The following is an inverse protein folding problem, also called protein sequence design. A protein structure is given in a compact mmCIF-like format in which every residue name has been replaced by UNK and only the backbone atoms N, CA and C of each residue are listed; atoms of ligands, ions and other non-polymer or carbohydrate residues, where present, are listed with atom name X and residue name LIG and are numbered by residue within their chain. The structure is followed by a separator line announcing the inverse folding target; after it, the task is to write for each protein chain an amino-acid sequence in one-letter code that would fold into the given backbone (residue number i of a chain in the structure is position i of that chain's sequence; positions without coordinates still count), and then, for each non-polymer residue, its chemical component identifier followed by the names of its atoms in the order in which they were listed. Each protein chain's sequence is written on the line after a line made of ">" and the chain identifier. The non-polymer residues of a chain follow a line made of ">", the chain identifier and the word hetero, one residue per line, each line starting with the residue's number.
data_IF_751577981478
#
_entry.id   IF_751577981478
#
_cell.length_a   1.000
_cell.length_b   1.000
_cell.length_c   1.000
_cell.angle_alpha   90.00
_cell.angle_beta   90.00
_cell.angle_gamma   90.00
#
_symmetry.space_group_name_H-M   'P 1'
#
loop_
_entity.id
_entity.type
_entity.pdbx_description
1 polymer ?
#
# COMPACT_ATOMS: atom_id res chain seq x y z
N UNK A 1 15.73 -7.13 -24.95
CA UNK A 1 14.19 -7.99 -25.29
C UNK A 1 13.45 -7.78 -23.95
N UNK A 2 12.33 -8.01 -24.18
CA UNK A 2 11.42 -8.33 -23.24
C UNK A 2 11.48 -9.46 -22.53
N UNK A 3 11.88 -9.17 -21.40
CA UNK A 3 11.41 -10.91 -20.37
C UNK A 3 10.33 -11.37 -20.43
N UNK A 4 10.26 -12.70 -20.75
CA UNK A 4 9.32 -13.41 -20.61
C UNK A 4 8.82 -14.72 -19.81
N UNK A 5 8.14 -15.53 -19.86
CA UNK A 5 7.92 -16.62 -19.26
C UNK A 5 9.24 -17.49 -19.86
N UNK A 6 9.57 -18.69 -19.48
CA UNK A 6 10.86 -19.49 -19.61
C UNK A 6 12.61 -18.45 -19.78
N UNK A 7 12.53 -17.33 -19.97
CA UNK A 7 13.42 -16.79 -19.82
C UNK A 7 14.63 -16.71 -18.43
N UNK A 8 15.99 -17.16 -18.42
CA UNK A 8 16.95 -17.43 -17.36
C UNK A 8 17.56 -16.42 -17.36
N UNK A 9 17.82 -15.62 -15.92
CA UNK A 9 18.54 -14.71 -15.38
C UNK A 9 19.42 -15.40 -14.62
N UNK A 10 20.97 -15.09 -14.36
CA UNK A 10 22.40 -15.54 -13.42
C UNK A 10 22.26 -14.38 -12.38
N UNK A 11 22.28 -14.54 -11.56
CA UNK A 11 22.62 -14.01 -10.21
C UNK A 11 23.74 -14.01 -9.37
N UNK A 12 24.06 -13.60 -8.77
CA UNK A 12 25.21 -13.85 -7.69
C UNK A 12 24.78 -14.82 -6.85
N UNK A 13 23.82 -14.76 -6.20
CA UNK A 13 23.28 -16.07 -5.41
C UNK A 13 22.78 -17.71 -6.01
N UNK A 14 21.82 -17.29 -7.10
CA UNK A 14 21.19 -18.50 -8.00
C UNK A 14 21.67 -18.11 -9.35
N UNK A 15 20.59 -19.22 -10.06
CA UNK A 15 19.81 -18.81 -11.30
C UNK A 15 18.66 -18.99 -11.29
N UNK A 16 18.24 -18.09 -11.85
CA UNK A 16 16.38 -18.20 -11.51
C UNK A 16 16.01 -18.38 -12.89
N UNK A 17 14.87 -18.74 -13.48
CA UNK A 17 13.77 -19.20 -14.68
C UNK A 17 12.74 -18.62 -14.54
N UNK A 18 12.12 -17.75 -15.28
CA UNK A 18 10.87 -16.97 -15.10
C UNK A 18 9.68 -18.02 -15.65
N UNK A 19 8.60 -17.97 -15.16
CA UNK A 19 7.83 -19.10 -15.05
C UNK A 19 6.35 -18.50 -15.03
N UNK A 20 6.05 -17.57 -14.20
CA UNK A 20 4.54 -16.55 -14.73
C UNK A 20 4.98 -15.51 -14.64
N UNK A 21 4.13 -14.07 -15.45
CA UNK A 21 4.04 -12.80 -15.23
C UNK A 21 2.87 -12.95 -14.08
N UNK A 22 2.99 -11.83 -12.98
CA UNK A 22 2.37 -11.68 -12.11
C UNK A 22 1.38 -10.74 -12.61
N UNK A 23 2.45 -9.51 -12.58
CA UNK A 23 1.61 -7.92 -13.10
C UNK A 23 2.40 -7.42 -14.70
N UNK A 24 1.78 -7.60 -15.69
CA UNK A 24 1.98 -7.64 -16.92
C UNK A 24 3.15 -7.76 -16.96
N UNK A 25 4.45 -7.48 -17.84
CA UNK A 25 6.05 -7.67 -18.04
C UNK A 25 6.66 -7.04 -17.15
N UNK A 26 6.46 -6.70 -16.04
CA UNK A 26 7.09 -6.01 -14.84
C UNK A 26 7.61 -6.77 -13.51
N UNK A 27 6.60 -7.72 -13.75
CA UNK A 27 7.01 -8.48 -12.55
C UNK A 27 6.76 -10.14 -12.60
N UNK A 28 7.48 -11.06 -11.80
CA UNK A 28 7.20 -12.43 -12.27
C UNK A 28 7.36 -13.50 -11.20
N UNK A 29 6.79 -14.50 -11.02
CA UNK A 29 7.22 -15.66 -10.45
C UNK A 29 8.43 -16.27 -11.48
N UNK A 30 9.45 -16.68 -10.12
CA UNK A 30 10.40 -17.66 -10.81
C UNK A 30 10.94 -18.34 -10.21
N UNK A 31 11.63 -20.02 -10.72
CA UNK A 31 12.19 -21.01 -9.96
C UNK A 31 13.70 -20.96 -9.88
N UNK A 32 13.85 -21.16 -8.60
CA UNK A 32 15.21 -21.19 -8.25
C UNK A 32 16.46 -22.39 -9.08
N UNK A 33 16.89 -21.99 -9.77
CA UNK A 33 17.17 -24.06 -10.85
C UNK A 33 18.55 -24.29 -9.75
N UNK A 34 19.38 -23.52 -9.62
CA UNK A 34 20.76 -23.34 -9.16
C UNK A 34 21.02 -22.52 -7.88
N UNK A 35 21.25 -22.88 -6.19
CA UNK A 35 21.55 -21.90 -5.46
C UNK A 35 22.77 -22.05 -4.69
N UNK A 36 23.44 -20.99 -4.41
CA UNK A 36 24.32 -21.30 -2.94
C UNK A 36 24.07 -20.80 -1.56
N UNK A 37 22.90 -20.56 -1.50
CA UNK A 37 22.33 -19.95 -0.16
C UNK A 37 21.09 -19.99 -0.11
N UNK A 38 20.26 -19.93 -0.56
CA UNK A 38 18.83 -19.63 -0.82
C UNK A 38 17.76 -21.37 -0.64
N UNK A 39 17.38 -21.31 0.17
CA UNK A 39 16.62 -22.67 0.50
C UNK A 39 14.84 -22.41 0.18
N UNK A 40 14.99 -21.21 -0.82
CA UNK A 40 13.16 -21.68 -1.40
C UNK A 40 13.34 -21.85 -2.73
N UNK A 41 12.23 -22.65 -3.03
CA UNK A 41 12.26 -22.99 -4.81
C UNK A 41 11.50 -21.80 -5.17
N UNK A 42 10.68 -21.07 -5.06
CA UNK A 42 10.13 -19.86 -5.87
C UNK A 42 10.93 -18.43 -4.88
N UNK A 43 11.19 -17.70 -6.05
CA UNK A 43 11.29 -15.99 -5.94
C UNK A 43 10.26 -14.96 -6.99
N UNK A 44 10.26 -13.92 -6.35
CA UNK A 44 9.55 -12.80 -7.51
C UNK A 44 10.83 -12.02 -7.93
N UNK A 45 10.82 -11.71 -9.64
CA UNK A 45 11.40 -11.09 -10.18
C UNK A 45 10.75 -9.76 -10.74
N UNK A 46 11.52 -8.93 -10.00
CA UNK A 46 10.55 -7.41 -10.40
C UNK A 46 11.89 -6.67 -11.53
N UNK A 47 11.32 -6.04 -12.38
CA UNK A 47 12.08 -5.23 -13.58
C UNK A 47 10.94 -4.19 -14.39
N UNK A 48 11.52 -3.04 -14.83
CA UNK A 48 11.24 -2.14 -15.40
C UNK A 48 10.76 -1.95 -16.79
N UNK A 49 9.61 -1.40 -17.20
CA UNK A 49 9.28 -1.61 -18.75
C UNK A 49 9.55 0.21 -19.38
N UNK A 50 9.81 0.51 -18.74
CA UNK A 50 9.62 2.60 -18.62
C UNK A 50 10.80 3.32 -17.98
N UNK A 51 11.06 4.15 -18.47
CA UNK A 51 12.21 4.92 -17.81
C UNK A 51 11.41 5.76 -16.11
N UNK A 52 10.26 5.98 -16.24
CA UNK A 52 9.37 6.19 -14.62
C UNK A 52 9.75 5.02 -13.68
N UNK A 53 9.14 3.42 -14.32
CA UNK A 53 9.31 2.53 -13.63
C UNK A 53 10.83 2.10 -12.82
N UNK A 54 12.09 2.26 -14.36
CA UNK A 54 12.94 2.39 -13.76
C UNK A 54 13.26 3.34 -12.64
N UNK A 55 13.37 4.44 -12.82
CA UNK A 55 13.56 5.32 -11.31
C UNK A 55 12.93 4.56 -10.05
N UNK A 56 11.79 4.53 -9.94
CA UNK A 56 11.29 3.89 -9.17
C UNK A 56 11.90 2.49 -8.69
N UNK A 57 12.16 1.13 -9.18
CA UNK A 57 13.05 0.34 -8.90
C UNK A 57 14.34 0.64 -8.55
N UNK A 58 15.34 1.50 -8.86
CA UNK A 58 16.28 1.98 -8.34
C UNK A 58 16.00 2.68 -6.84
N UNK A 59 14.70 3.53 -6.48
CA UNK A 59 14.73 3.95 -5.44
C UNK A 59 14.03 2.60 -4.81
N UNK A 60 13.18 1.80 -4.85
CA UNK A 60 13.15 0.51 -3.80
C UNK A 60 14.64 -0.05 -3.93
N UNK A 61 15.54 -0.51 -4.63
CA UNK A 61 16.84 -1.05 -4.20
C UNK A 61 17.02 0.07 -3.61
N UNK A 62 17.54 1.35 -3.19
CA UNK A 62 18.32 1.67 -2.64
C UNK A 62 17.67 1.86 -1.25
N UNK A 63 16.21 1.54 -0.84
CA UNK A 63 15.68 1.79 0.22
C UNK A 63 16.26 0.38 1.07
N UNK A 64 16.23 -0.75 0.56
CA UNK A 64 16.14 -2.08 0.70
C UNK A 64 17.61 -2.12 0.77
N UNK A 65 19.17 -1.13 1.11
CA UNK A 65 20.03 -0.82 1.41
C UNK A 65 20.04 -0.41 2.97
N UNK A 66 19.14 0.14 3.22
CA UNK A 66 19.36 0.43 4.64
C UNK A 66 19.01 -0.78 5.98
N UNK A 67 19.80 -0.73 6.47
CA UNK A 67 20.14 -1.91 7.62
C UNK A 67 18.57 -2.33 8.08
N UNK A 68 18.12 -1.31 8.60
CA UNK A 68 16.67 -1.32 9.33
C UNK A 68 16.12 -2.13 8.33
N UNK A 69 15.58 -2.00 7.41
CA UNK A 69 14.94 -2.34 6.50
C UNK A 69 14.85 -3.66 6.13
N UNK A 70 16.45 -3.47 5.66
CA UNK A 70 16.59 -5.05 4.80
C UNK A 70 16.75 -6.00 5.72
N UNK A 71 16.76 -6.33 7.12
CA UNK A 71 16.54 -7.00 8.15
C UNK A 71 15.47 -7.14 8.96
N UNK A 72 14.53 -5.89 8.44
CA UNK A 72 13.51 -6.35 9.53
C UNK A 72 12.29 -7.87 9.20
N UNK A 73 12.03 -8.15 10.10
CA UNK A 73 10.97 -9.62 9.59
C UNK A 73 9.84 -9.12 8.67
N UNK A 74 9.56 -7.96 9.06
CA UNK A 74 7.66 -7.33 8.71
C UNK A 74 7.73 -6.49 6.93
N UNK A 75 9.25 -6.68 6.58
CA UNK A 75 9.13 -6.18 5.23
C UNK A 75 9.76 -7.12 4.35
N UNK A 76 9.16 -6.73 3.03
CA UNK A 76 9.37 -8.21 1.98
C UNK A 76 11.13 -8.27 1.93
N UNK A 77 11.41 -9.18 2.21
CA UNK A 77 13.20 -9.69 1.82
C UNK A 77 13.77 -9.25 0.36
N UNK A 78 14.22 -8.12 -0.05
CA UNK A 78 15.29 -8.28 -1.09
C UNK A 78 16.42 -9.50 -0.48
N UNK A 79 16.26 -10.54 -2.00
CA UNK A 79 17.55 -11.22 -1.71
C UNK A 79 18.49 -11.11 -2.69
N UNK A 80 18.64 -10.45 -4.06
CA UNK A 80 19.79 -9.63 -4.24
C UNK A 80 18.94 -9.10 -5.61
N UNK A 81 20.43 -8.42 -6.20
CA UNK A 81 19.71 -7.35 -6.93
C UNK A 81 20.37 -7.66 -8.75
N UNK A 82 20.32 -7.76 -9.90
CA UNK A 82 20.85 -7.86 -11.01
C UNK A 82 20.62 -6.65 -12.18
N UNK A 83 22.27 -6.31 -12.22
CA UNK A 83 22.40 -5.12 -13.32
C UNK A 83 23.09 -4.06 -12.59
N UNK A 84 23.74 -2.95 -13.48
CA UNK A 84 23.90 -1.78 -12.76
C UNK A 84 23.27 -0.90 -11.92
N UNK A 85 22.70 -1.57 -10.90
CA UNK A 85 22.45 -0.73 -9.82
C UNK A 85 23.57 0.24 -9.34
N UNK A 86 25.11 0.15 -9.73
CA UNK A 86 26.11 0.64 -9.23
C UNK A 86 26.63 1.41 -10.28
N UNK A 87 26.15 2.38 -11.02
CA UNK A 87 26.99 3.27 -11.68
C UNK A 87 27.32 4.81 -11.25
N UNK A 88 27.83 4.77 -10.41
CA UNK A 88 28.10 6.26 -10.45
C UNK A 88 28.23 7.19 -11.24
N UNK A 89 27.98 8.58 -10.66
CA UNK A 89 28.47 9.72 -11.72
C UNK A 89 28.34 9.91 -13.63
N UNK A 90 27.28 10.57 -13.63
CA UNK A 90 27.63 11.52 -15.39
C UNK A 90 29.34 12.12 -15.07
N UNK A 91 30.17 11.35 -15.67
CA UNK A 91 31.31 11.88 -16.39
C UNK A 91 30.83 12.64 -17.24
N UNK A 92 30.38 13.54 -18.17
CA UNK A 92 30.21 14.45 -19.11
C UNK A 92 30.69 13.73 -20.48
N UNK A 93 31.59 13.02 -20.31
CA UNK A 93 32.35 12.65 -21.74
C UNK A 93 32.07 11.09 -22.42
N UNK A 94 31.67 10.49 -21.77
CA UNK A 94 31.38 9.16 -22.38
C UNK A 94 29.97 9.12 -23.49
N UNK A 95 30.17 8.36 -24.75
CA UNK A 95 29.20 8.44 -25.36
C UNK A 95 27.93 7.47 -24.91
N UNK A 96 26.72 7.32 -25.06
CA UNK A 96 25.78 6.84 -24.53
C UNK A 96 26.06 5.72 -25.70
N UNK A 97 26.53 4.45 -25.43
CA UNK A 97 26.65 3.15 -25.39
C UNK A 97 25.00 2.72 -24.86
N UNK A 98 24.61 2.39 -25.76
CA UNK A 98 23.26 1.62 -25.78
C UNK A 98 23.14 0.42 -25.08
N UNK A 99 23.57 0.39 -24.04
CA UNK A 99 23.83 -0.83 -23.42
C UNK A 99 22.43 -0.62 -22.61
N UNK A 100 20.92 -1.38 -23.16
CA UNK A 100 20.31 -2.12 -22.43
C UNK A 100 20.18 -2.87 -21.33
N UNK A 101 20.76 -2.09 -20.17
CA UNK A 101 21.09 -2.62 -18.59
C UNK A 101 19.56 -3.25 -18.55
N UNK A 102 18.70 -3.93 -17.85
CA UNK A 102 17.43 -4.40 -17.61
C UNK A 102 18.11 -4.62 -15.87
N UNK A 103 16.92 -3.78 -15.51
CA UNK A 103 17.89 -4.20 -13.99
C UNK A 103 16.73 -5.09 -13.19
N UNK A 104 17.07 -5.76 -12.42
CA UNK A 104 16.21 -7.12 -11.68
C UNK A 104 16.67 -6.78 -10.24
N UNK A 105 15.19 -6.53 -9.39
CA UNK A 105 15.31 -7.13 -7.95
C UNK A 105 14.48 -8.39 -7.98
N UNK A 106 15.30 -9.25 -7.01
CA UNK A 106 14.68 -10.47 -7.06
C UNK A 106 14.59 -10.43 -5.06
N UNK A 107 13.10 -10.69 -5.32
CA UNK A 107 12.87 -10.65 -3.84
C UNK A 107 12.38 -12.23 -3.22
N UNK A 108 12.35 -12.89 -2.04
CA UNK A 108 11.86 -14.01 -1.63
C UNK A 108 10.05 -13.99 -1.78
N UNK A 109 10.01 -15.23 -2.02
CA UNK A 109 7.86 -15.44 -2.62
C UNK A 109 7.56 -15.30 -1.31
N UNK A 110 6.09 -15.09 -1.53
CA UNK A 110 5.16 -15.06 -0.93
C UNK A 110 3.67 -15.32 -0.78
N UNK A 111 3.30 -15.95 -0.34
CA UNK A 111 2.16 -17.13 -1.56
C UNK A 111 0.56 -16.25 -1.85
N UNK A 112 0.60 -15.15 -1.01
CA UNK A 112 -0.64 -14.69 -1.63
C UNK A 112 -0.63 -13.02 -1.18
N UNK A 113 -1.37 -11.85 -1.51
CA UNK A 113 -1.63 -10.71 -1.23
C UNK A 113 -3.15 -10.23 -0.32
N UNK A 114 -3.26 -9.61 0.60
CA UNK A 114 -3.98 -9.38 1.69
C UNK A 114 -5.57 -9.15 0.56
N UNK A 115 -5.40 -8.76 -0.58
CA UNK A 115 -6.34 -8.32 -1.19
C UNK A 115 -7.27 -9.26 -1.66
N UNK A 116 -6.50 -10.44 -2.24
CA UNK A 116 -6.69 -11.92 -2.10
C UNK A 116 -7.12 -12.90 -1.47
N UNK A 117 -6.81 -12.50 0.05
CA UNK A 117 -7.29 -13.23 1.01
C UNK A 117 -8.35 -13.11 0.94
N UNK A 118 -9.38 -14.32 1.43
CA UNK A 118 -10.76 -14.17 1.66
C UNK A 118 -11.01 -13.19 3.00
N UNK A 119 -11.91 -12.75 3.36
CA UNK A 119 -11.92 -11.89 4.90
C UNK A 119 -12.92 -12.19 5.50
N UNK A 120 -13.91 -12.70 5.02
CA UNK A 120 -15.06 -13.22 6.06
C UNK A 120 -14.34 -14.68 7.49
N UNK A 121 -14.11 -15.62 6.79
CA UNK A 121 -13.25 -16.51 8.19
C UNK A 121 -12.81 -15.66 9.01
N UNK A 122 -11.88 -14.40 8.77
CA UNK A 122 -10.91 -13.51 9.80
C UNK A 122 -11.65 -12.43 10.10
N UNK A 123 -13.08 -12.29 10.29
CA UNK A 123 -13.61 -11.17 11.03
C UNK A 123 -14.55 -11.67 12.19
N UNK A 124 -14.86 -12.21 12.36
CA UNK A 124 -15.31 -13.33 13.87
C UNK A 124 -14.57 -12.79 14.81
N UNK A 125 -15.36 -13.08 15.81
CA UNK A 125 -14.64 -12.79 17.51
C UNK A 125 -13.33 -13.75 17.59
N UNK A 126 -12.59 -13.42 17.90
CA UNK A 126 -11.51 -14.82 18.18
C UNK A 126 -10.36 -14.78 17.25
N UNK A 127 -10.87 -14.28 15.91
CA UNK A 127 -9.48 -14.17 14.96
C UNK A 127 -8.64 -13.75 15.22
N UNK A 128 -7.37 -14.21 15.12
CA UNK A 128 -6.11 -13.61 15.20
C UNK A 128 -5.34 -12.71 13.89
N UNK A 129 -6.04 -13.44 12.80
CA UNK A 129 -5.49 -12.68 11.48
C UNK A 129 -5.48 -11.02 11.36
N UNK A 130 -6.90 -10.34 11.29
CA UNK A 130 -7.42 -9.38 11.82
C UNK A 130 -5.85 -8.20 12.39
N UNK A 131 -5.53 -9.04 13.34
CA UNK A 131 -4.37 -8.69 14.52
C UNK A 131 -2.89 -8.77 14.47
N UNK A 132 -2.69 -9.62 13.97
CA UNK A 132 -1.43 -10.35 12.77
C UNK A 132 -1.28 -9.20 11.80
N UNK A 133 -2.19 -9.21 10.96
CA UNK A 133 -1.86 -8.32 9.54
C UNK A 133 -1.89 -6.80 10.17
N UNK A 134 -2.44 -6.39 11.05
CA UNK A 134 -2.47 -4.75 11.67
C UNK A 134 -0.79 -4.77 12.32
N UNK A 135 -0.68 -5.79 12.96
CA UNK A 135 0.46 -5.82 13.80
C UNK A 135 1.99 -5.95 13.16
N UNK A 136 1.60 -6.74 11.97
CA UNK A 136 3.08 -6.45 10.89
C UNK A 136 2.87 -5.09 10.29
N UNK A 137 2.31 -5.00 9.77
CA UNK A 137 2.24 -3.62 8.93
C UNK A 137 3.08 -2.35 10.08
N UNK A 138 2.11 -2.01 10.77
CA UNK A 138 2.52 -0.86 12.04
C UNK A 138 3.81 -1.70 12.22
N UNK A 139 4.64 -2.56 12.59
CA UNK A 139 5.61 -2.85 12.63
C UNK A 139 6.64 -2.04 11.73
N UNK A 140 6.26 -2.58 10.51
CA UNK A 140 7.15 -2.34 9.04
C UNK A 140 6.93 -0.83 9.35
N UNK A 141 5.78 -0.15 9.68
CA UNK A 141 5.72 1.52 9.41
C UNK A 141 6.21 2.12 10.80
N UNK A 142 6.58 1.43 11.79
CA UNK A 142 7.20 1.88 12.91
C UNK A 142 8.98 2.20 12.17
N UNK A 143 9.47 1.10 11.62
CA UNK A 143 10.95 1.53 10.99
C UNK A 143 11.05 2.22 10.15
N UNK A 144 10.12 2.56 9.71
CA UNK A 144 10.31 3.98 8.53
C UNK A 144 9.29 5.21 9.01
N UNK A 145 9.08 5.09 9.93
CA UNK A 145 8.79 6.26 11.23
C UNK A 145 10.49 6.62 11.61
N UNK A 146 11.24 5.61 12.18
CA UNK A 146 12.67 5.90 12.70
C UNK A 146 13.45 6.37 11.87
N UNK A 147 13.24 6.23 10.55
CA UNK A 147 14.03 6.82 9.72
C UNK A 147 13.67 8.26 8.70
N UNK A 148 12.62 8.99 9.14
CA UNK A 148 12.17 9.65 9.12
C UNK A 148 11.38 9.84 7.77
N UNK A 149 10.80 8.34 7.24
CA UNK A 149 10.16 8.23 5.76
C UNK A 149 8.93 7.24 6.09
N UNK A 150 7.98 7.63 4.79
CA UNK A 150 6.78 7.36 4.53
C UNK A 150 6.16 6.46 3.37
N UNK A 151 6.19 5.59 3.74
CA UNK A 151 5.56 4.66 2.34
C UNK A 151 4.66 5.07 0.94
N UNK A 152 3.90 5.45 1.64
CA UNK A 152 3.00 6.25 0.27
C UNK A 152 1.92 5.61 0.02
N UNK A 153 2.33 4.08 -0.22
CA UNK A 153 1.15 3.25 -1.00
C UNK A 153 0.82 2.11 -0.08
N UNK A 154 0.57 1.94 1.46
CA UNK A 154 0.19 0.75 2.28
C UNK A 154 -1.49 0.50 1.39
N UNK A 155 -2.14 -0.48 1.26
CA UNK A 155 -2.46 -1.16 0.46
C UNK A 155 -2.86 -2.94 0.21
N UNK A 156 -4.28 -3.19 0.53
CA UNK A 156 -4.06 -4.48 0.08
C UNK A 156 -2.94 -4.95 -0.56
N UNK A 157 -2.95 -5.12 -1.89
CA UNK A 157 -1.93 -5.73 -2.58
C UNK A 157 -0.52 -5.74 -2.23
N UNK A 158 -0.09 -4.59 -1.19
CA UNK A 158 1.54 -4.51 -0.79
C UNK A 158 1.72 -5.06 0.46
N UNK A 159 0.32 -5.85 0.72
CA UNK A 159 0.39 -6.46 2.29
C UNK A 159 0.21 -7.75 2.07
N UNK A 160 2.11 -8.73 2.06
CA UNK A 160 1.97 -9.99 1.55
C UNK A 160 2.21 -11.25 2.51
N UNK A 161 1.78 -12.34 2.32
CA UNK A 161 0.91 -13.00 3.40
C UNK A 161 1.62 -14.57 2.61
N UNK A 162 2.62 -15.33 3.62
CA UNK A 162 3.14 -16.83 3.36
C UNK A 162 2.47 -17.59 4.36
N UNK A 163 2.02 -18.96 4.09
CA UNK A 163 1.63 -20.15 5.06
C UNK A 163 0.04 -19.57 5.87
N UNK A 164 -0.91 -19.17 4.78
CA UNK A 164 -2.14 -18.44 5.37
C UNK A 164 -3.04 -19.86 6.30
N UNK A 165 -2.64 -21.02 6.14
CA UNK A 165 -3.35 -21.77 6.93
C UNK A 165 -2.42 -22.33 8.29
N UNK A 166 -1.36 -21.78 8.35
CA UNK A 166 -0.48 -22.15 9.32
C UNK A 166 -0.97 -21.58 10.79
N UNK A 167 -0.92 -21.95 11.59
CA UNK A 167 -0.98 -21.21 12.91
C UNK A 167 -0.17 -20.18 13.34
N UNK A 168 0.54 -19.68 12.75
CA UNK A 168 1.79 -17.88 12.67
C UNK A 168 1.73 -18.00 10.90
N UNK A 169 0.85 -17.76 10.30
CA UNK A 169 1.30 -17.03 8.77
C UNK A 169 2.18 -15.64 9.11
N UNK A 170 3.28 -15.58 7.91
CA UNK A 170 4.42 -14.54 7.62
C UNK A 170 3.01 -13.70 6.75
N UNK A 171 3.32 -12.25 7.83
CA UNK A 171 2.99 -11.01 7.14
C UNK A 171 3.65 -9.98 6.53
N UNK A 172 4.40 -9.95 5.60
CA UNK A 172 4.88 -8.59 5.43
C UNK A 172 4.50 -7.39 4.60
N UNK A 173 4.93 -6.00 4.56
CA UNK A 173 4.95 -5.18 3.63
C UNK A 173 5.67 -5.22 2.81
N UNK A 174 5.27 -4.88 1.40
CA UNK A 174 6.18 -5.17 0.16
C UNK A 174 5.82 -3.27 -0.73
N UNK A 175 6.86 -3.29 -1.62
CA UNK A 175 6.88 -2.07 -2.61
C UNK A 175 7.80 -0.98 -2.36
N UNK A 176 8.73 -0.86 -1.92
CA UNK A 176 9.33 0.08 -1.11
C UNK A 176 9.79 0.95 -2.58
N UNK A 177 8.57 1.20 -3.68
CA UNK A 177 9.08 2.19 -5.01
C UNK A 177 8.70 3.21 -4.70
N UNK A 178 7.66 3.10 -3.50
CA UNK A 178 7.40 4.71 -3.22
C UNK A 178 7.79 5.54 -1.99
N UNK A 179 8.21 4.94 -1.14
CA UNK A 179 8.72 5.19 0.01
C UNK A 179 9.49 6.55 -0.16
N UNK A 180 9.25 7.62 0.33
CA UNK A 180 9.99 8.51 0.50
C UNK A 180 10.56 8.95 2.00
N UNK A 181 11.76 10.39 2.23
CA UNK A 181 11.40 11.43 3.15
C UNK A 181 10.04 11.69 3.65
N UNK A 182 9.45 11.18 4.48
CA UNK A 182 8.36 12.48 5.28
C UNK A 182 8.46 13.79 4.86
N UNK A 183 7.75 14.83 4.70
CA UNK A 183 7.63 16.52 4.86
C UNK A 183 6.46 17.39 3.99
N UNK A 184 6.13 18.54 3.95
CA UNK A 184 5.61 19.32 3.21
C UNK A 184 6.13 18.98 1.56
N UNK A 185 6.63 19.10 1.06
CA UNK A 185 7.43 18.99 0.01
C UNK A 185 6.88 17.93 -0.85
N UNK A 186 6.23 16.82 0.23
CA UNK A 186 5.85 15.76 -0.46
C UNK A 186 4.53 15.68 -0.69
N UNK A 187 4.63 16.75 -1.82
CA UNK A 187 2.95 16.58 -2.00
C UNK A 187 2.21 15.25 -2.95
N UNK A 188 1.14 14.78 -3.22
CA UNK A 188 0.24 13.97 -4.30
C UNK A 188 0.65 12.65 -4.19
N UNK A 189 1.52 12.48 -3.31
CA UNK A 189 2.24 10.88 -3.42
C UNK A 189 1.44 9.69 -2.68
N UNK A 190 0.59 9.98 -2.02
CA UNK A 190 -0.50 8.68 -2.39
C UNK A 190 -1.81 8.53 -3.03
N UNK A 191 -1.88 7.40 -3.38
CA UNK A 191 -2.82 7.45 -4.44
C UNK A 191 -4.15 7.22 -3.49
N UNK A 192 -5.69 8.03 -4.36
CA UNK A 192 -7.37 7.75 -4.24
C UNK A 192 -7.21 5.92 -4.33
N UNK A 193 -7.65 5.31 -3.19
CA UNK A 193 -8.60 5.99 -2.49
C UNK A 193 -8.30 5.82 -1.09
N UNK A 194 -7.11 5.45 -0.97
CA UNK A 194 -6.15 5.90 0.44
C UNK A 194 -5.46 7.19 1.24
N UNK A 195 -5.73 8.13 0.17
CA UNK A 195 -4.68 9.00 0.32
C UNK A 195 -4.98 9.85 1.41
N UNK A 196 -4.16 9.87 2.20
CA UNK A 196 -4.97 10.79 3.87
C UNK A 196 -5.49 12.27 3.79
N UNK A 197 -6.66 12.98 4.75
CA UNK A 197 -6.96 14.07 4.48
C UNK A 197 -5.97 15.67 4.77
N UNK A 198 -4.61 15.14 5.35
CA UNK A 198 -3.76 16.20 4.87
C UNK A 198 -2.95 16.23 3.95
N UNK A 199 -3.01 14.92 3.22
CA UNK A 199 -2.17 14.76 1.78
C UNK A 199 -3.78 15.50 0.70
N UNK A 200 -4.96 14.99 0.94
CA UNK A 200 -5.71 15.77 0.29
C UNK A 200 -5.41 17.18 0.62
N UNK A 201 -5.39 17.61 1.55
CA UNK A 201 -5.32 19.11 1.47
C UNK A 201 -3.47 20.07 1.43
N UNK A 202 -3.25 19.25 0.44
CA UNK A 202 -1.64 19.26 0.20
C UNK A 202 -0.60 19.70 1.30
N UNK A 203 -0.88 19.25 2.45
CA UNK A 203 -0.01 19.14 3.33
C UNK A 203 1.47 18.90 3.68
N UNK A 204 1.51 18.03 2.66
CA UNK A 204 2.79 16.65 2.81
C UNK A 204 2.25 15.40 3.13
N UNK A 205 3.46 14.85 2.72
CA UNK A 205 2.85 13.33 3.79
C UNK A 205 3.53 12.94 4.69
N UNK A 206 3.15 12.21 5.68
CA UNK A 206 3.99 11.93 6.72
C UNK A 206 3.68 10.62 7.33
N UNK A 207 4.46 10.05 8.54
CA UNK A 207 4.11 9.06 9.22
C UNK A 207 2.26 8.68 9.10
N UNK A 208 1.85 9.75 9.83
CA UNK A 208 0.90 9.73 10.01
C UNK A 208 -0.40 9.48 9.11
N UNK A 209 0.20 9.53 7.40
CA UNK A 209 -0.34 9.65 6.31
C UNK A 209 -0.40 7.97 6.15
N UNK A 210 0.56 7.74 6.46
CA UNK A 210 0.71 5.91 6.07
C UNK A 210 -0.31 5.37 6.95
N UNK A 211 -0.48 5.82 8.42
CA UNK A 211 -1.58 5.30 9.52
C UNK A 211 -2.80 5.29 9.44
N UNK A 212 -3.47 6.28 8.55
CA UNK A 212 -4.51 6.51 8.15
C UNK A 212 -4.67 5.46 6.52
N UNK A 213 -3.83 5.14 5.64
CA UNK A 213 -3.92 4.12 4.54
C UNK A 213 -3.57 2.59 5.48
N UNK A 214 -2.81 2.32 6.81
CA UNK A 214 -3.55 0.81 7.48
C UNK A 214 -5.38 1.08 7.49
N UNK A 215 -5.42 2.07 8.31
CA UNK A 215 -7.42 2.05 8.47
C UNK A 215 -7.81 1.71 7.39
N UNK A 216 -7.77 2.66 6.27
CA UNK A 216 -7.95 2.42 5.03
C UNK A 216 -8.08 0.99 4.02
N UNK A 217 -6.92 0.41 4.92
CA UNK A 217 -6.68 -0.99 4.08
C UNK A 217 -7.42 -2.21 4.65
N UNK A 218 -7.78 -1.86 5.77
CA UNK A 218 -8.02 -2.82 6.71
C UNK A 218 -9.91 -2.68 6.12
N UNK A 219 -10.17 -1.62 6.31
CA UNK A 219 -11.40 -1.20 5.72
C UNK A 219 -12.23 -1.77 4.68
N UNK A 220 -11.33 -1.43 3.56
CA UNK A 220 -11.29 -1.90 1.84
C UNK A 220 -11.14 -3.62 2.36
N UNK A 221 -10.46 -4.21 2.82
CA UNK A 221 -10.39 -5.69 2.79
C UNK A 221 -11.90 -6.56 3.33
N UNK A 222 -12.17 -5.47 4.43
CA UNK A 222 -13.44 -5.78 4.98
C UNK A 222 -14.69 -5.43 4.74
N UNK A 223 -14.47 -4.74 3.50
CA UNK A 223 -15.95 -4.82 3.00
C UNK A 223 -15.74 -5.49 1.35
N UNK A 224 -14.68 -5.85 1.19
CA UNK A 224 -14.73 -6.87 -0.34
C UNK A 224 -14.64 -5.30 -1.14
N UNK A 225 -14.57 -4.25 -0.82
CA UNK A 225 -14.75 -2.74 -1.76
C UNK A 225 -14.15 -2.04 -1.37
N UNK A 226 -13.13 -0.87 -2.31
CA UNK A 226 -13.15 0.73 -2.08
C UNK A 226 -13.93 1.67 -1.56
N UNK A 227 -14.64 1.36 -0.27
CA UNK A 227 -15.79 2.61 0.19
C UNK A 227 -15.34 3.59 0.21
N UNK A 228 -14.18 4.49 -0.15
CA UNK A 228 -13.48 5.36 0.28
C UNK A 228 -12.98 6.05 -1.10
N UNK A 229 -12.98 5.12 -2.32
CA UNK A 229 -13.33 5.13 -3.67
C UNK A 229 -14.35 5.83 -4.80
N UNK A 230 -13.95 5.79 -5.77
CA UNK A 230 -15.43 6.32 -6.65
C UNK A 230 -16.14 5.20 -7.73
N UNK A 231 -15.65 4.16 -7.25
CA UNK A 231 -16.25 2.89 -8.04
C UNK A 231 -17.38 2.61 -8.27
N UNK A 232 -18.67 3.58 -7.34
CA UNK A 232 -19.58 3.63 -7.42
C UNK A 232 -20.17 5.10 -7.57
N UNK A 233 -19.28 5.32 -8.57
CA UNK A 233 -20.04 6.46 -9.29
C UNK A 233 -21.08 6.49 -10.48
N UNK A 234 -21.78 7.48 -10.25
CA UNK A 234 -22.61 7.39 -11.79
C UNK A 234 -22.72 8.50 -12.30
N UNK A 235 -22.03 9.39 -12.24
CA UNK A 235 -21.50 10.38 -13.27
C UNK A 235 -19.73 10.30 -13.34
N UNK A 236 -19.40 10.68 -14.67
CA UNK A 236 -18.69 10.49 -15.40
C UNK A 236 -17.28 11.85 -15.38
N UNK A 237 -16.09 11.54 -15.20
CA UNK A 237 -15.48 12.35 -14.00
C UNK A 237 -15.48 12.60 -12.23
N UNK A 238 -15.00 13.72 -12.26
CA UNK A 238 -15.32 14.26 -10.27
C UNK A 238 -14.63 12.97 -9.68
N UNK A 239 -13.50 12.07 -9.94
CA UNK A 239 -12.98 11.17 -9.37
C UNK A 239 -12.45 11.37 -7.51
N UNK A 240 -11.96 12.65 -7.65
CA UNK A 240 -10.93 12.99 -6.41
C UNK A 240 -12.12 13.81 -5.62
N UNK A 241 -13.46 14.65 -6.17
CA UNK A 241 -14.54 15.30 -5.29
C UNK A 241 -15.60 13.78 -4.77
N UNK A 242 -15.37 13.13 -5.69
CA UNK A 242 -15.88 11.91 -4.69
C UNK A 242 -15.16 11.22 -3.87
N UNK A 243 -14.07 11.19 -3.81
CA UNK A 243 -13.30 10.57 -2.90
C UNK A 243 -13.41 11.51 -1.89
N UNK A 244 -13.20 12.52 -1.49
CA UNK A 244 -13.59 13.82 -0.47
C UNK A 244 -14.78 13.91 0.15
N UNK A 245 -15.73 13.81 -0.78
CA UNK A 245 -17.06 13.32 -0.44
C UNK A 245 -17.36 12.15 0.40
N UNK A 246 -16.95 10.96 0.13
CA UNK A 246 -17.13 10.22 1.03
C UNK A 246 -16.13 9.86 2.09
N UNK A 247 -14.77 10.68 2.11
CA UNK A 247 -13.97 10.90 3.46
C UNK A 247 -15.17 11.52 4.33
N UNK A 248 -15.79 12.60 3.85
CA UNK A 248 -16.63 13.16 4.77
C UNK A 248 -17.97 12.81 5.42
N UNK A 249 -18.68 11.96 4.52
CA UNK A 249 -19.67 11.27 5.28
C UNK A 249 -18.80 10.10 5.53
N UNK A 250 -17.88 9.14 5.37
CA UNK A 250 -17.59 8.24 6.36
C UNK A 250 -16.78 8.00 7.53
N UNK A 251 -15.99 9.21 7.60
CA UNK A 251 -15.33 9.75 8.83
C UNK A 251 -15.55 10.91 9.23
N UNK A 252 -15.64 11.97 8.57
CA UNK A 252 -15.78 13.60 8.69
C UNK A 252 -15.66 14.65 8.10
N UNK A 253 -15.86 15.50 8.76
CA UNK A 253 -15.25 16.75 7.28
C UNK A 253 -13.73 16.80 7.71
N UNK A 254 -13.22 17.22 7.02
CA UNK A 254 -11.69 17.33 6.41
C UNK A 254 -11.17 18.76 7.07
N UNK A 255 -12.40 19.78 7.57
CA UNK A 255 -11.96 21.46 7.26
C UNK A 255 -11.97 21.97 6.16
N UNK A 256 -11.59 23.50 6.24
CA UNK A 256 -11.51 23.82 5.39
C UNK A 256 -10.41 23.79 4.19
N UNK A 257 -10.23 24.04 2.84
CA UNK A 257 -9.64 23.34 2.09
C UNK A 257 -8.39 24.91 1.90
N UNK A 258 -6.95 24.76 1.94
CA UNK A 258 -5.78 25.86 2.10
C UNK A 258 -4.61 25.79 0.80
N UNK A 259 -5.13 24.74 -0.05
CA UNK A 259 -4.01 24.08 -1.00
C UNK A 259 -4.28 25.25 -2.58
N UNK A 260 -3.80 24.49 -3.29
CA UNK A 260 -4.20 24.81 -4.82
C UNK A 260 -5.47 25.30 -5.12
N UNK A 261 -5.99 25.74 -5.98
CA UNK A 261 -6.76 26.09 -6.78
C UNK A 261 -7.17 25.25 -7.14
N UNK A 262 -6.61 24.05 -8.05
CA UNK A 262 -6.98 23.14 -8.86
C UNK A 262 -7.42 21.89 -8.24
N UNK A 263 -7.72 22.03 -6.47
CA UNK A 263 -7.90 20.98 -5.36
C UNK A 263 -9.11 21.86 -5.08
N UNK A 264 -9.29 22.92 -4.70
CA UNK A 264 -10.07 23.60 -4.53
C UNK A 264 -11.73 23.86 -5.14
N UNK A 265 -11.28 23.57 -6.74
CA UNK A 265 -12.79 23.47 -7.15
C UNK A 265 -13.38 21.49 -7.26
N UNK A 266 -12.18 20.68 -7.23
CA UNK A 266 -12.62 19.04 -6.78
C UNK A 266 -13.59 19.28 -5.53
N UNK A 267 -13.01 20.64 -4.51
CA UNK A 267 -13.10 20.42 -3.19
C UNK A 267 -14.57 20.55 -3.01
N UNK A 268 -14.67 21.89 -3.41
CA UNK A 268 -16.07 22.41 -3.90
C UNK A 268 -17.08 21.50 -3.96
N UNK A 269 -17.02 20.99 -5.35
CA UNK A 269 -17.87 20.25 -5.79
C UNK A 269 -17.90 18.85 -4.91
N UNK A 270 -16.97 18.67 -4.67
CA UNK A 270 -17.02 17.63 -2.81
C UNK A 270 -17.91 18.10 -2.08
N UNK A 271 -18.15 18.76 -1.56
CA UNK A 271 -19.27 19.31 -0.64
C UNK A 271 -19.87 19.71 -0.80
N UNK A 272 -20.96 19.98 -2.32
CA UNK A 272 -22.25 19.46 -3.25
C UNK A 272 -22.51 18.07 -2.96
N UNK A 273 -21.42 17.34 -3.57
CA UNK A 273 -21.92 16.03 -3.90
C UNK A 273 -22.03 15.40 -2.21
N UNK A 274 -21.48 15.73 -1.59
CA UNK A 274 -22.00 14.83 0.05
C UNK A 274 -23.48 15.60 0.08
N UNK A 275 -24.17 16.34 -0.26
CA UNK A 275 -25.47 16.68 0.33
C UNK A 275 -26.47 17.02 -0.59
N UNK A 276 -25.74 16.25 -2.27
CA UNK A 276 -27.37 15.92 -3.21
C UNK A 276 -27.89 15.27 -3.55
N UNK A 277 -29.00 15.86 -2.94
CA UNK A 277 -30.44 14.45 -3.14
C UNK A 277 -30.80 14.52 -5.08
N UNK A 278 -30.32 13.68 -6.00
CA UNK A 278 -31.25 13.74 -6.86
C UNK A 278 -32.57 13.35 -6.99
N UNK A 279 -33.25 13.38 -5.97
CA UNK A 279 -34.68 12.95 -5.72
C UNK A 279 -35.21 11.65 -6.62
N UNK A 280 -36.16 11.04 -6.44
CA UNK A 280 -36.75 9.58 -6.56
C UNK A 280 -36.58 9.40 -8.49
N UNK A 281 -36.08 8.29 -9.16
CA UNK A 281 -35.73 7.20 -8.00
C UNK A 281 -34.25 7.42 -7.42
N UNK A 282 -33.70 7.94 -7.56
CA UNK A 282 -31.89 8.25 -7.75
C UNK A 282 -32.05 8.39 -6.09
N UNK A 283 -32.42 9.10 -5.61
CA UNK A 283 -32.22 9.32 -4.30
C UNK A 283 -30.56 10.48 -4.01
N UNK A 284 -30.15 10.07 -2.66
CA UNK A 284 -28.68 10.54 -2.58
C UNK A 284 -27.61 10.13 -3.54
N UNK A 285 -26.79 10.52 -3.99
CA UNK A 285 -25.83 10.63 -4.77
C UNK A 285 -24.85 9.34 -4.76
N UNK A 286 -24.03 9.40 -3.31
CA UNK A 286 -23.23 9.08 -2.38
C UNK A 286 -24.43 8.29 -1.16
N UNK A 287 -23.54 7.19 -1.44
CA UNK A 287 -24.93 6.17 -1.05
C UNK A 287 -24.49 5.75 0.64
N UNK A 288 -22.39 5.92 0.80
CA UNK A 288 -22.19 5.67 2.14
C UNK A 288 -22.70 6.33 3.66
N UNK A 289 -22.72 5.55 4.48
CA UNK A 289 -23.08 6.55 5.71
C UNK A 289 -21.31 6.75 6.75
N UNK A 290 -21.62 6.42 7.76
CA UNK A 290 -20.57 6.49 8.99
C UNK A 290 -19.81 5.00 8.80
N UNK A 291 -18.60 5.00 8.73
CA UNK A 291 -17.52 3.64 8.78
C UNK A 291 -18.30 3.08 9.50
N UNK A 292 -18.30 2.95 10.49
CA UNK A 292 -18.97 1.98 11.57
C UNK A 292 -20.39 1.43 11.06
N UNK A 293 -21.27 2.16 10.81
CA UNK A 293 -22.08 1.66 10.07
C UNK A 293 -22.09 0.85 8.60
N UNK A 294 -21.02 1.29 7.92
CA UNK A 294 -20.55 0.55 7.00
C UNK A 294 -20.34 -0.76 6.62
N UNK A 295 -18.99 -1.13 8.38
CA UNK A 295 -18.40 -1.93 8.90
C UNK A 295 -19.28 -2.82 9.72
N UNK A 296 -20.48 -2.75 10.31
CA UNK A 296 -21.53 -2.91 11.07
C UNK A 296 -22.62 -3.95 10.33
N UNK A 297 -22.44 -3.27 9.12
CA UNK A 297 -23.50 -3.96 7.91
C UNK A 297 -22.81 -5.19 7.52
N UNK A 298 -22.10 -5.53 7.85
CA UNK A 298 -21.09 -6.86 6.91
C UNK A 298 -21.46 -7.79 7.96
N UNK A 299 -22.47 -8.80 7.28
CA UNK A 299 -22.77 -9.76 8.27
C UNK A 299 -22.26 -11.54 8.00
N UNK A 300 -22.19 -12.28 8.56
CA UNK A 300 -22.04 -13.42 8.03
C UNK A 300 -20.46 -13.77 7.79
N UNK A 301 -19.82 -14.12 8.85
CA UNK A 301 -19.80 -13.34 10.60
C UNK A 301 -19.52 -11.56 10.53
N UNK A 302 -20.25 -11.51 11.84
CA UNK A 302 -19.96 -10.01 11.57
C UNK A 302 -18.63 -9.57 11.91
N UNK A 303 -18.42 -8.10 11.41
CA UNK A 303 -16.66 -7.64 12.06
C UNK A 303 -17.01 -7.12 13.31
N UNK A 304 -16.01 -8.25 14.12
CA UNK A 304 -15.97 -7.20 15.57
C UNK A 304 -15.73 -5.78 16.13
N UNK A 305 -16.59 -5.74 17.07
CA UNK A 305 -16.88 -3.99 17.39
C UNK A 305 -15.17 -3.51 17.62
N UNK A 306 -14.54 -4.67 18.44
CA UNK A 306 -13.25 -4.54 18.84
C UNK A 306 -12.00 -3.86 17.45
N UNK A 307 -12.43 -5.07 16.41
CA UNK A 307 -11.53 -4.43 14.77
C UNK A 307 -12.15 -3.10 14.61
N UNK A 308 -13.83 -2.94 14.60
CA UNK A 308 -13.90 -1.49 14.03
C UNK A 308 -13.40 -0.47 15.24
N UNK A 309 -13.48 -0.45 16.68
CA UNK A 309 -12.73 0.69 17.15
C UNK A 309 -11.40 1.04 16.73
N UNK A 310 -10.52 -0.60 16.98
CA UNK A 310 -8.89 0.17 16.24
C UNK A 310 -9.16 1.03 14.72
N UNK A 311 -9.76 0.26 14.09
CA UNK A 311 -9.31 1.08 12.60
C UNK A 311 -10.50 2.51 12.45
N UNK A 312 -10.91 2.75 13.59
CA UNK A 312 -11.55 4.22 13.82
C UNK A 312 -10.19 5.06 14.48
N UNK A 313 -9.96 4.33 15.27
CA UNK A 313 -8.59 4.79 16.01
C UNK A 313 -7.43 5.15 14.93
N UNK A 314 -7.42 4.74 14.00
CA UNK A 314 -5.97 4.96 12.99
C UNK A 314 -6.90 6.06 11.98
N UNK A 315 -8.34 6.02 11.78
CA UNK A 315 -9.34 6.90 10.63
C UNK A 315 -9.47 8.25 11.68
N UNK A 316 -8.62 8.74 11.76
CA UNK A 316 -8.68 10.19 12.69
C UNK A 316 -7.91 11.29 11.98
N UNK A 317 -9.11 12.13 11.28
CA UNK A 317 -8.37 13.16 10.33
C UNK A 317 -7.74 14.02 10.54
N UNK A 318 -7.39 15.13 12.01
CA UNK A 318 -6.52 15.57 12.35
C UNK A 318 -4.99 14.65 12.50
N UNK A 319 -4.18 15.05 12.19
CA UNK A 319 -3.07 14.06 11.72
C UNK A 319 -2.25 14.01 12.97
N UNK A 320 -2.39 15.28 13.88
CA UNK A 320 -1.45 15.29 15.15
C UNK A 320 -2.30 14.92 15.94
N UNK A 321 -3.13 14.53 15.79
CA UNK A 321 -4.26 13.23 17.10
C UNK A 321 -4.35 11.81 16.70
N UNK A 322 -3.66 11.48 15.11
CA UNK A 322 -3.76 9.99 14.82
C UNK A 322 -2.25 9.52 15.54
N UNK A 323 -2.78 8.12 15.71
CA UNK A 323 -1.56 7.62 17.05
C UNK A 323 -0.23 7.39 15.61
N UNK A 324 0.71 7.64 16.66
CA UNK A 324 1.72 6.70 15.77
C UNK A 324 1.79 4.63 15.45
N UNK A 325 2.77 4.82 14.65
CA UNK A 325 2.69 3.10 14.76
C UNK A 325 3.08 1.94 15.69
N UNK A 326 3.43 2.82 16.96
CA UNK A 326 4.28 2.49 18.00
C UNK A 326 3.09 2.90 18.74
N UNK A 327 1.94 3.67 19.14
CA UNK A 327 1.03 4.05 20.15
C UNK A 327 0.02 2.83 19.67
N UNK A 328 0.03 2.70 17.80
CA UNK A 328 -1.18 1.57 17.57
C UNK A 328 -1.29 0.31 17.92
N UNK A 329 0.59 -0.09 18.14
CA UNK A 329 0.55 -1.27 18.62
C UNK A 329 0.11 -1.53 19.78
N UNK A 330 0.01 -0.45 20.39
CA UNK A 330 -0.62 -0.84 22.70
C UNK A 330 -2.13 -0.39 22.20
N UNK A 331 -3.02 -0.53 20.92
CA UNK A 331 -4.60 -0.68 21.43
C UNK A 331 -4.91 -1.85 21.96
N UNK A 332 -6.04 -1.73 22.71
CA UNK A 332 -6.53 -3.00 22.93
C UNK A 332 -7.15 -3.94 22.18
N UNK A 333 -7.19 -3.89 21.24
CA UNK A 333 -7.99 -4.72 19.62
C UNK A 333 -6.47 -5.94 19.94
N UNK A 334 -5.20 -5.02 19.94
CA UNK A 334 -3.88 -5.36 19.66
C UNK A 334 -3.28 -6.63 20.58
N UNK A 335 -4.10 -6.33 22.07
CA UNK A 335 -3.50 -7.34 23.41
C UNK A 335 -3.73 -8.41 22.72
N UNK A 336 -2.52 -9.52 23.56
CA UNK A 336 -2.90 -11.11 23.05
C UNK A 336 -3.58 -11.50 23.58
#
# INVERSE_FOLDING_TARGET
>A
MSLRPGSILKGARATYKLHQALKANTVFKAQILESHNLDSKWVVVKTSSSELERALLHREFTNYRIPEIGQSPYIRRLHEAIGPFFYRSFQANEPPEHIDHQHYLIFEWMDIDLWQTPSQPFRGEGSRFPKLVSRSILEALDVFRKLGKAHTDINPNNILISGLEDNNPEVKVADLGMLVPEGPRARRLQCSPRRAPEVWREQGVFHSSDIWSVGVTLAHWLRRAAIFGASDKIIEGLTEAWCIAKIHLLVGPMGEYNGSAEIEEEWDVAEQLRDLDAGPPIGKLIKVQSLRQELERIGDPPVSSSLIDFIEALLIIDPSKRPTAEEALRHPFLAP
#
